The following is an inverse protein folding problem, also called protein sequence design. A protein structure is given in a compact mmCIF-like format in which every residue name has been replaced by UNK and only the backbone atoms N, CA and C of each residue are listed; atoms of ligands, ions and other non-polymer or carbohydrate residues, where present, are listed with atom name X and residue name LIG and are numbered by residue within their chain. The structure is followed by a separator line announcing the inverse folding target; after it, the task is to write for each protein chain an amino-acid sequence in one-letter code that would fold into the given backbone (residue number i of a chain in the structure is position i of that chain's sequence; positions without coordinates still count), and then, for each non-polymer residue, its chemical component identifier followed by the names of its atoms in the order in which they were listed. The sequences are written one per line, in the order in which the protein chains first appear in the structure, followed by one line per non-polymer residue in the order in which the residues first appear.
data_IF_465764672040
#
_entry.id   IF_465764672040
#
_cell.length_a   1.000
_cell.length_b   1.000
_cell.length_c   1.000
_cell.angle_alpha   90.00
_cell.angle_beta   90.00
_cell.angle_gamma   90.00
#
_symmetry.space_group_name_H-M   'P 1'
#
loop_
_entity.id
_entity.type
_entity.pdbx_description
1 polymer ?
#
# COMPACT_ATOMS: atom_id res chain seq x y z
N UNK A 1 -3.70 -2.35 -6.64
CA UNK A 1 -2.85 -2.49 -6.02
C UNK A 1 -2.77 -4.16 -5.90
N UNK A 2 -1.53 -4.54 -5.76
CA UNK A 2 -1.12 -6.24 -5.57
C UNK A 2 0.30 -6.48 -4.89
N UNK A 3 0.39 -7.53 -4.00
CA UNK A 3 1.82 -7.96 -3.50
C UNK A 3 2.67 -8.43 -4.58
N UNK A 4 2.39 -9.03 -5.97
CA UNK A 4 2.64 -9.67 -6.89
C UNK A 4 3.04 -8.79 -8.28
N UNK A 5 3.31 -9.37 -9.43
CA UNK A 5 3.02 -8.60 -10.82
C UNK A 5 1.80 -9.49 -11.09
N UNK A 6 0.52 -8.28 -11.67
CA UNK A 6 -0.39 -8.96 -12.42
C UNK A 6 0.20 -9.61 -13.65
N UNK A 7 -0.71 -11.00 -13.76
CA UNK A 7 -1.07 -11.82 -15.08
C UNK A 7 -1.73 -10.92 -16.13
N UNK A 8 -1.71 -11.03 -17.10
CA UNK A 8 -2.20 -10.75 -18.54
C UNK A 8 -3.64 -10.94 -18.23
N UNK A 9 -3.94 -11.85 -17.82
CA UNK A 9 -5.44 -12.82 -17.74
C UNK A 9 -6.74 -11.63 -16.19
N UNK A 10 -5.68 -11.54 -15.28
CA UNK A 10 -5.34 -10.66 -14.35
C UNK A 10 -5.68 -9.24 -14.74
N UNK A 11 -4.84 -8.89 -15.55
CA UNK A 11 -5.14 -7.41 -15.90
C UNK A 11 -6.49 -7.40 -16.76
N UNK A 12 -6.43 -7.80 -18.04
CA UNK A 12 -7.18 -8.03 -18.84
C UNK A 12 -8.96 -7.75 -18.26
N UNK A 13 -8.77 -8.99 -16.99
CA UNK A 13 -10.34 -8.59 -16.08
C UNK A 13 -10.35 -7.03 -15.82
N UNK A 14 -9.53 -6.44 -15.60
CA UNK A 14 -9.34 -5.10 -14.77
C UNK A 14 -9.90 -4.48 -15.60
N UNK A 15 -9.19 -3.97 -17.28
CA UNK A 15 -9.99 -3.23 -18.53
C UNK A 15 -11.38 -3.56 -18.78
N UNK A 16 -11.62 -4.86 -18.59
CA UNK A 16 -13.17 -5.43 -18.46
C UNK A 16 -14.04 -4.79 -18.00
N UNK A 17 -14.02 -4.66 -16.92
CA UNK A 17 -14.77 -4.33 -15.53
C UNK A 17 -14.96 -2.61 -15.89
N UNK A 18 -13.31 -2.20 -15.76
CA UNK A 18 -13.65 -0.58 -16.34
C UNK A 18 -14.27 -0.07 -16.87
N UNK A 19 -14.41 -0.91 -18.63
CA UNK A 19 -15.03 -0.29 -20.07
C UNK A 19 -14.58 0.71 -20.05
N UNK A 20 -13.07 1.31 -20.50
CA UNK A 20 -12.79 2.29 -20.67
C UNK A 20 -13.51 3.69 -19.90
N UNK A 21 -14.05 3.22 -18.51
CA UNK A 21 -14.38 4.96 -18.19
C UNK A 21 -13.86 5.93 -17.29
N UNK A 22 -12.39 5.13 -16.91
CA UNK A 22 -11.63 5.01 -16.35
C UNK A 22 -9.51 4.70 -16.51
N UNK A 23 -9.24 5.72 -16.25
CA UNK A 23 -7.60 4.95 -16.12
C UNK A 23 -7.41 3.88 -15.04
N UNK A 24 -6.77 2.58 -15.71
CA UNK A 24 -6.26 2.11 -14.45
C UNK A 24 -4.89 2.06 -14.37
N UNK A 25 -4.63 1.88 -13.20
CA UNK A 25 -2.65 1.62 -13.11
C UNK A 25 -2.46 0.08 -12.31
N UNK A 26 -1.86 -0.19 -12.70
CA UNK A 26 -1.41 -1.43 -11.69
C UNK A 26 0.14 -1.22 -10.92
N UNK A 27 -0.25 -1.10 -9.38
CA UNK A 27 0.50 -1.12 -8.82
C UNK A 27 1.35 -2.06 -7.82
N UNK A 28 2.03 -2.50 -7.92
CA UNK A 28 3.09 -3.18 -7.14
C UNK A 28 3.27 -3.02 -6.10
N UNK A 29 3.27 -3.39 -4.54
CA UNK A 29 3.89 -2.63 -3.16
C UNK A 29 4.02 -4.07 -2.25
N UNK A 30 5.38 -4.10 -1.89
CA UNK A 30 6.14 -5.20 -1.41
C UNK A 30 7.16 -4.45 -0.23
N UNK A 31 6.63 -4.96 1.03
CA UNK A 31 7.48 -4.81 1.94
C UNK A 31 9.27 -4.96 1.74
N UNK A 32 9.89 -3.71 1.91
CA UNK A 32 11.61 -3.94 2.20
C UNK A 32 12.42 -4.07 2.93
N UNK A 33 12.70 -5.20 3.50
CA UNK A 33 13.47 -4.87 4.61
C UNK A 33 15.09 -4.99 4.92
N UNK A 34 15.51 -4.72 3.52
CA UNK A 34 16.68 -4.94 3.14
C UNK A 34 17.19 -3.43 3.42
N UNK A 35 16.48 -2.54 2.76
CA UNK A 35 17.28 -1.04 2.59
C UNK A 35 16.23 -0.09 3.93
N UNK A 36 17.27 0.29 4.46
CA UNK A 36 17.11 1.32 5.94
C UNK A 36 17.80 2.93 5.65
N UNK A 37 17.21 3.83 6.22
CA UNK A 37 17.84 4.90 5.87
C UNK A 37 17.94 5.68 7.68
N UNK A 38 19.27 6.00 8.37
CA UNK A 38 19.32 6.36 9.27
C UNK A 38 19.75 8.28 9.16
N UNK A 39 18.92 8.55 10.13
CA UNK A 39 19.31 10.06 10.18
C UNK A 39 20.17 9.84 11.30
N UNK A 40 21.08 11.09 11.30
CA UNK A 40 21.91 11.89 12.71
C UNK A 40 20.59 12.63 13.50
N UNK A 41 19.87 12.05 14.34
CA UNK A 41 18.60 12.52 14.77
C UNK A 41 18.12 11.70 15.81
N UNK A 42 17.46 12.25 17.24
CA UNK A 42 16.38 11.69 18.03
C UNK A 42 15.48 10.96 17.66
N UNK A 43 15.21 11.35 16.13
CA UNK A 43 13.73 10.55 15.77
C UNK A 43 14.33 9.82 14.32
N UNK A 44 14.07 8.80 14.19
CA UNK A 44 13.62 7.97 12.90
C UNK A 44 13.60 8.97 11.97
N UNK A 45 13.23 8.31 10.03
CA UNK A 45 13.06 9.34 9.24
C UNK A 45 11.75 9.68 8.92
N UNK A 46 11.18 10.02 8.58
CA UNK A 46 9.46 10.68 8.53
C UNK A 46 8.97 10.01 7.99
N UNK A 47 7.62 9.81 8.19
CA UNK A 47 6.77 9.24 7.48
C UNK A 47 6.29 10.03 6.33
N UNK A 48 6.12 9.46 4.98
CA UNK A 48 6.07 9.55 3.89
C UNK A 48 7.29 10.23 3.09
N UNK A 49 8.58 10.07 3.71
CA UNK A 49 9.47 10.45 3.33
C UNK A 49 9.45 8.98 1.94
N UNK A 50 9.53 9.74 0.69
CA UNK A 50 9.85 9.26 -0.35
C UNK A 50 11.30 9.03 -1.09
N UNK A 51 11.92 8.15 -1.88
CA UNK A 51 13.20 8.11 -2.68
C UNK A 51 12.84 7.03 -3.85
N UNK A 52 12.54 7.85 -4.83
CA UNK A 52 12.52 7.43 -6.55
C UNK A 52 13.88 6.96 -7.31
N UNK A 53 13.78 5.91 -7.40
CA UNK A 53 15.07 5.55 -7.99
C UNK A 53 14.87 4.83 -8.94
N UNK A 54 13.99 4.81 -9.96
CA UNK A 54 13.43 4.86 -11.40
C UNK A 54 12.30 5.43 -11.63
N UNK A 55 12.22 5.88 -12.97
CA UNK A 55 10.68 6.90 -13.45
C UNK A 55 9.36 5.94 -12.92
N UNK A 56 9.33 4.72 -12.61
CA UNK A 56 8.23 4.15 -12.38
C UNK A 56 8.15 3.28 -10.83
N UNK A 57 9.49 3.45 -10.30
CA UNK A 57 9.93 2.94 -8.90
C UNK A 57 10.29 3.80 -7.96
N UNK A 58 9.84 3.48 -6.72
CA UNK A 58 10.52 4.29 -4.77
C UNK A 58 10.20 3.47 -4.50
N UNK A 59 11.21 3.74 -3.21
CA UNK A 59 10.25 3.71 -1.82
C UNK A 59 9.76 4.44 -1.39
N UNK A 60 9.25 4.35 -0.47
CA UNK A 60 8.03 4.47 0.75
C UNK A 60 8.30 4.58 1.92
N UNK A 61 8.47 5.47 3.13
CA UNK A 61 8.31 5.32 4.43
C UNK A 61 7.01 6.01 4.80
N UNK A 62 5.36 4.38 5.04
CA UNK A 62 4.62 4.53 5.33
C UNK A 62 4.18 4.50 6.94
N UNK A 63 5.42 4.22 7.77
CA UNK A 63 5.74 4.27 8.99
C UNK A 63 7.07 5.16 9.17
N UNK A 64 7.34 5.59 10.63
CA UNK A 64 7.71 6.88 11.03
C UNK A 64 7.81 7.38 11.68
N UNK A 65 8.77 9.08 11.79
CA UNK A 65 8.55 10.03 12.94
C UNK A 65 6.93 11.15 12.64
N UNK A 66 6.52 11.51 12.94
CA UNK A 66 5.34 12.02 12.37
C UNK A 66 5.40 13.68 13.05
N UNK A 67 6.03 14.40 12.40
CA UNK A 67 6.50 15.83 13.11
C UNK A 67 5.66 16.61 13.99
N UNK A 68 3.80 16.22 13.37
CA UNK A 68 3.08 17.25 14.29
C UNK A 68 3.02 17.03 15.23
N UNK A 69 2.87 15.31 15.43
CA UNK A 69 2.53 14.84 16.57
C UNK A 69 4.20 15.03 17.37
N UNK A 70 5.15 15.20 17.17
CA UNK A 70 6.53 14.66 17.47
C UNK A 70 6.55 13.42 18.53
N UNK A 71 6.34 12.00 17.44
CA UNK A 71 6.19 11.40 17.79
C UNK A 71 6.48 9.69 16.76
N UNK A 72 7.04 9.04 17.51
CA UNK A 72 7.29 7.82 16.25
C UNK A 72 7.01 6.45 16.72
N UNK A 73 6.18 5.54 16.23
CA UNK A 73 5.92 4.21 16.44
C UNK A 73 7.22 3.51 16.51
N UNK A 74 7.24 2.48 18.19
CA UNK A 74 8.27 1.84 18.45
C UNK A 74 9.63 3.02 18.32
N UNK A 75 11.24 1.85 18.69
CA UNK A 75 11.85 2.29 18.92
C UNK A 75 13.28 1.81 17.60
N UNK A 76 12.46 1.18 16.60
CA UNK A 76 13.31 0.76 15.86
C UNK A 76 13.15 1.43 14.45
N UNK A 77 13.60 1.72 13.32
CA UNK A 77 13.92 2.25 12.14
C UNK A 77 12.92 1.90 11.62
N UNK A 78 12.00 2.02 10.78
CA UNK A 78 10.88 1.60 10.24
C UNK A 78 11.89 1.12 8.72
N UNK A 79 11.12 0.11 8.49
CA UNK A 79 11.33 -0.11 6.73
C UNK A 79 11.05 0.77 5.99
N UNK A 80 10.86 0.85 4.54
CA UNK A 80 10.10 1.50 3.67
C UNK A 80 9.43 0.16 2.82
N UNK A 81 8.56 0.47 2.09
CA UNK A 81 8.00 -0.13 1.67
C UNK A 81 8.05 -0.09 0.03
N UNK A 82 8.64 -0.58 -0.70
CA UNK A 82 8.90 -1.01 -2.54
C UNK A 82 7.64 -0.84 -3.31
N UNK A 83 7.31 0.25 -4.30
CA UNK A 83 6.22 0.57 -5.28
C UNK A 83 6.74 0.62 -6.49
N UNK A 84 6.12 0.18 -7.04
CA UNK A 84 6.54 -0.57 -8.58
C UNK A 84 5.29 -0.20 -9.18
N UNK A 85 5.25 0.89 -10.43
CA UNK A 85 4.44 0.78 -11.48
C UNK A 85 4.38 -0.18 -12.31
N UNK A 86 3.69 -1.09 -12.60
CA UNK A 86 3.84 -2.22 -13.25
C UNK A 86 2.95 -2.55 -14.66
N UNK A 87 2.01 -1.54 -14.50
CA UNK A 87 0.79 -1.08 -15.79
C UNK A 87 0.22 0.01 -15.93
N UNK A 88 0.36 0.53 -17.11
CA UNK A 88 -0.76 1.51 -16.87
C UNK A 88 0.52 2.92 -16.83
N UNK A 89 -0.01 3.75 -16.93
CA UNK A 89 1.47 4.85 -16.90
C UNK A 89 0.53 6.04 -15.86
N UNK A 90 1.66 6.46 -15.20
CA UNK A 90 1.07 7.15 -13.52
C UNK A 90 2.76 8.17 -13.24
N UNK A 91 2.59 9.35 -12.82
CA UNK A 91 3.25 9.36 -11.98
C UNK A 91 3.94 9.04 -10.82
N UNK A 92 5.12 8.56 -10.26
CA UNK A 92 5.41 7.80 -9.15
C UNK A 92 5.12 8.57 -8.20
N UNK A 93 5.43 9.74 -8.39
CA UNK A 93 5.12 10.65 -7.01
C UNK A 93 3.57 10.81 -6.49
N UNK A 94 2.98 11.17 -7.46
CA UNK A 94 1.65 11.23 -7.24
C UNK A 94 0.92 9.66 -6.74
N UNK A 95 1.07 8.41 -7.35
CA UNK A 95 1.07 7.07 -6.99
C UNK A 95 1.10 7.23 -5.23
N UNK A 96 2.76 7.22 -5.30
CA UNK A 96 3.27 7.61 -3.31
C UNK A 96 2.09 8.14 -3.21
N UNK A 97 1.95 9.24 -2.92
CA UNK A 97 0.95 9.90 -2.38
C UNK A 97 -0.53 9.25 -1.99
N UNK A 98 -0.88 8.96 -3.04
CA UNK A 98 -2.28 8.36 -2.67
C UNK A 98 -1.74 7.25 -2.29
N UNK A 99 -1.11 6.06 -2.09
CA UNK A 99 -0.91 5.15 -1.07
C UNK A 99 -0.20 5.34 -0.03
N UNK A 100 0.28 6.72 0.43
CA UNK A 100 0.34 7.25 1.73
C UNK A 100 -0.52 7.48 2.45
N UNK A 101 -1.60 7.91 1.42
CA UNK A 101 -3.01 8.95 2.05
C UNK A 101 -4.30 7.35 2.23
N UNK A 102 -4.27 6.46 1.68
CA UNK A 102 -4.63 4.86 1.59
C UNK A 102 -4.33 4.09 2.87
N UNK A 103 -2.99 4.97 3.36
CA UNK A 103 -2.85 4.12 4.76
C UNK A 103 -3.17 4.51 5.85
N UNK A 104 -3.42 5.78 5.73
CA UNK A 104 -4.39 6.61 6.74
C UNK A 104 -6.04 6.23 6.64
N UNK A 105 -6.59 5.51 6.01
CA UNK A 105 -8.03 5.44 5.76
C UNK A 105 -8.20 3.84 6.53
N UNK A 106 -7.20 2.79 7.59
CA UNK A 106 -7.60 2.21 7.92
C UNK A 106 -8.59 2.08 9.42
N UNK A 107 -9.74 1.15 8.95
CA UNK A 107 -11.10 1.94 10.07
C UNK A 107 -10.42 1.40 10.92
N UNK A 108 -10.19 0.34 11.73
CA UNK A 108 -9.56 -0.78 13.29
C UNK A 108 -7.97 -0.35 13.27
N UNK A 109 -7.37 0.67 12.34
CA UNK A 109 -5.91 1.23 12.77
C UNK A 109 -6.11 2.39 13.94
N UNK A 110 -5.28 2.79 14.63
CA UNK A 110 -5.03 3.68 15.29
C UNK A 110 -4.41 4.35 14.64
N UNK A 111 -4.65 6.00 14.85
CA UNK A 111 -3.81 7.31 14.17
C UNK A 111 -2.48 6.60 13.60
N UNK A 112 -1.62 6.26 13.75
CA UNK A 112 -0.43 5.54 13.34
C UNK A 112 -0.08 4.61 12.29
N UNK A 113 -1.43 3.61 12.07
CA UNK A 113 -1.40 2.66 10.75
C UNK A 113 -0.47 1.33 11.01
N UNK A 114 -0.54 0.33 9.69
CA UNK A 114 0.03 -0.71 10.01
C UNK A 114 0.76 -0.52 8.93
N UNK A 115 0.59 0.66 8.72
CA UNK A 115 2.22 1.22 7.11
C UNK A 115 1.74 0.61 5.87
N UNK A 116 0.64 -0.28 5.99
CA UNK A 116 -0.01 -0.97 4.79
C UNK A 116 -1.69 -0.04 4.45
N UNK A 117 -1.40 0.09 2.77
CA UNK A 117 -2.64 0.96 2.45
C UNK A 117 -3.98 0.12 2.52
N UNK A 118 -4.99 0.45 3.08
CA UNK A 118 -6.53 -0.24 3.27
C UNK A 118 -6.70 -1.56 2.18
N UNK A 119 -6.50 -1.03 0.50
CA UNK A 119 -6.78 -1.63 -0.33
C UNK A 119 -6.08 -2.93 -0.31
N UNK A 120 -4.97 -3.05 -0.12
CA UNK A 120 -3.97 -4.03 0.50
C UNK A 120 -4.56 -5.35 1.22
N UNK A 121 -4.68 -4.09 2.64
CA UNK A 121 -5.35 -5.06 3.98
C UNK A 121 -6.93 -5.67 3.53
N UNK A 122 -7.25 -5.40 2.76
CA UNK A 122 -8.66 -5.57 2.25
C UNK A 122 -9.08 -6.81 1.68
N UNK A 123 -7.79 -6.82 0.22
CA UNK A 123 -7.16 -7.98 -0.62
C UNK A 123 -7.07 -9.18 0.74
N UNK A 124 -5.93 -8.47 1.56
CA UNK A 124 -5.53 -10.03 2.03
C UNK A 124 -6.30 -10.52 2.77
N UNK A 125 -7.43 -9.77 3.33
CA UNK A 125 -8.54 -10.05 4.37
C UNK A 125 -9.78 -11.43 3.70
N UNK A 126 -9.88 -10.60 1.93
CA UNK A 126 -11.05 -11.67 0.84
C UNK A 126 -9.89 -12.28 0.69
N UNK A 127 -8.10 -13.02 0.40
CA UNK A 127 -7.79 -13.84 0.17
C UNK A 127 -7.95 -14.77 0.91
N UNK A 128 -7.69 -14.72 2.45
CA UNK A 128 -7.93 -15.07 3.63
C UNK A 128 -9.14 -15.79 3.69
N UNK A 129 -10.12 -15.73 3.54
CA UNK A 129 -11.62 -15.88 3.49
C UNK A 129 -11.96 -16.95 2.31
N UNK A 130 -11.45 -16.59 0.75
CA UNK A 130 -11.32 -17.49 0.05
C UNK A 130 -10.41 -18.71 -0.03
N UNK A 131 -9.31 -18.59 0.84
CA UNK A 131 -8.46 -19.60 0.66
C UNK A 131 -9.14 -20.61 1.82
N UNK A 132 -9.62 -20.28 2.63
CA UNK A 132 -10.26 -21.02 3.96
C UNK A 132 -11.33 -21.95 3.10
N UNK A 133 -11.53 -22.16 2.04
CA UNK A 133 -12.67 -22.95 1.15
C UNK A 133 -14.23 -22.95 1.39
N UNK A 134 -14.27 -21.88 2.14
CA UNK A 134 -15.95 -21.39 2.45
C UNK A 134 -16.48 -20.96 0.79
N UNK A 135 -17.71 -21.24 0.67
CA UNK A 135 -18.01 -20.89 -0.34
C UNK A 135 -19.24 -19.70 0.54
N UNK A 136 -18.48 -18.96 -0.17
CA UNK A 136 -19.47 -17.47 0.06
C UNK A 136 -20.90 -17.31 -0.74
N UNK A 137 -21.95 -18.11 0.15
CA UNK A 137 -22.95 -18.07 -0.52
C UNK A 137 -23.44 -16.93 0.08
N UNK A 138 -23.32 -15.66 1.17
CA UNK A 138 -23.65 -14.20 1.36
C UNK A 138 -22.86 -13.66 0.79
N UNK A 139 -24.15 -12.13 0.16
CA UNK A 139 -23.30 -11.33 -0.59
C UNK A 139 -21.94 -10.32 0.20
N UNK A 140 -21.20 -10.02 -0.33
CA UNK A 140 -19.82 -8.80 0.20
C UNK A 140 -20.82 -8.61 1.35
N UNK A 141 -19.83 -7.92 2.63
CA UNK A 141 -19.81 -7.73 3.84
C UNK A 141 -20.01 -5.96 3.28
N UNK A 142 -20.10 -5.35 3.59
CA UNK A 142 -19.70 -3.72 3.68
C UNK A 142 -17.87 -3.84 4.19
N UNK A 143 -17.34 -2.94 3.26
CA UNK A 143 -15.72 -2.65 3.20
C UNK A 143 -15.58 -2.59 4.72
N UNK A 144 -15.77 -1.98 5.56
CA UNK A 144 -15.50 -1.84 6.98
C UNK A 144 -15.56 -3.09 7.96
N UNK A 145 -16.04 -4.22 7.34
CA UNK A 145 -15.93 -5.60 7.94
C UNK A 145 -14.37 -6.27 7.82
N UNK A 146 -13.59 -6.08 7.14
CA UNK A 146 -12.90 -6.97 6.33
C UNK A 146 -10.99 -5.61 6.63
N UNK A 147 -10.94 -4.56 7.40
CA UNK A 147 -10.22 -3.93 7.79
C UNK A 147 -10.58 -2.64 9.07
#
# INVERSE_FOLDING_TARGET
HAKTYFDNVEWKGFEEAVKGKSQIIGVRIKENSAFKIYRHSSYCVPRGTMMQYDNSKAFLWTKGFVPRFKTQIGLETPNPIDIAITRGNADIDTVCKDILSLTKLNYNACIYGDGVPVTLKFADSIGEILTAGKDIKTGVLPFKHYI
#
